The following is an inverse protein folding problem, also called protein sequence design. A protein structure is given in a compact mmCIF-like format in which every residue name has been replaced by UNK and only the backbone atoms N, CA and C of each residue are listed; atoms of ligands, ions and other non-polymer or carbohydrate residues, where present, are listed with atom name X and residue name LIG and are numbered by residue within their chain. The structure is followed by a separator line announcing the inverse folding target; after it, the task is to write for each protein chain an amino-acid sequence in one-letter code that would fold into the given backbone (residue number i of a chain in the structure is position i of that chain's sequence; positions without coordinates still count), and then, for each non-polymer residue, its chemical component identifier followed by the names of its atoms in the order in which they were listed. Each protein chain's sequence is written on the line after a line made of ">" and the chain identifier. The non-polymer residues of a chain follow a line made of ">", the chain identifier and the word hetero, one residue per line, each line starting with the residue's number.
data_IF_103346081076
#
_entry.id   IF_103346081076
#
_cell.length_a   1.000
_cell.length_b   1.000
_cell.length_c   1.000
_cell.angle_alpha   90.00
_cell.angle_beta   90.00
_cell.angle_gamma   90.00
#
_symmetry.space_group_name_H-M   'P 1'
#
loop_
_entity.id
_entity.type
_entity.pdbx_description
1 polymer ?
#
# COMPACT_ATOMS: atom_id res chain seq x y z
N UNK A 1 4.79 -10.45 -27.89
CA UNK A 1 5.05 -11.35 -26.83
C UNK A 1 5.03 -10.52 -25.45
N UNK A 2 5.49 -9.49 -24.59
CA UNK A 2 4.97 -9.01 -23.79
C UNK A 2 4.30 -8.02 -23.87
N UNK A 3 3.83 -7.49 -24.93
CA UNK A 3 2.06 -6.67 -24.90
C UNK A 3 1.24 -7.42 -24.66
N UNK A 4 0.96 -8.79 -25.36
CA UNK A 4 0.24 -9.54 -25.06
C UNK A 4 -0.04 -10.35 -24.00
N UNK A 5 1.11 -10.20 -23.03
CA UNK A 5 1.29 -10.80 -21.65
C UNK A 5 0.62 -9.99 -20.61
N UNK A 6 0.91 -8.54 -21.19
CA UNK A 6 0.24 -7.18 -20.05
C UNK A 6 -1.18 -6.90 -20.73
N UNK A 7 -1.85 -7.01 -21.49
CA UNK A 7 -2.84 -7.11 -21.85
C UNK A 7 -3.97 -8.41 -21.58
N UNK A 8 -3.14 -9.32 -21.27
CA UNK A 8 -3.67 -10.58 -20.68
C UNK A 8 -4.04 -10.49 -19.13
N UNK A 9 -2.51 -9.99 -18.36
CA UNK A 9 -2.69 -9.76 -17.45
C UNK A 9 -3.79 -8.57 -16.87
N UNK A 10 -4.04 -7.37 -17.91
CA UNK A 10 -4.74 -6.43 -17.34
C UNK A 10 -6.31 -6.83 -17.63
N UNK A 11 -6.67 -7.79 -18.21
CA UNK A 11 -8.18 -8.31 -18.34
C UNK A 11 -8.24 -8.76 -17.38
N UNK A 12 -7.35 -9.83 -16.63
CA UNK A 12 -7.58 -10.83 -15.83
C UNK A 12 -7.36 -10.40 -14.61
N UNK A 13 -7.08 -8.85 -14.30
CA UNK A 13 -7.02 -8.07 -12.67
C UNK A 13 -8.21 -7.47 -13.48
N UNK A 14 -9.06 -6.71 -14.37
CA UNK A 14 -10.27 -5.74 -14.55
C UNK A 14 -11.34 -7.01 -14.45
N UNK A 15 -11.21 -8.60 -15.07
CA UNK A 15 -12.05 -9.67 -14.45
C UNK A 15 -12.40 -10.13 -12.91
N UNK A 16 -10.86 -10.11 -12.67
CA UNK A 16 -11.29 -10.39 -11.39
C UNK A 16 -11.55 -9.25 -10.09
N UNK A 17 -11.38 -8.23 -10.74
CA UNK A 17 -12.18 -6.84 -9.95
C UNK A 17 -13.62 -7.23 -10.09
N UNK A 18 -14.29 -7.27 -11.14
CA UNK A 18 -14.92 -7.09 -11.51
C UNK A 18 -16.31 -8.39 -10.84
N UNK A 19 -16.05 -9.91 -11.25
CA UNK A 19 -16.35 -10.84 -10.83
C UNK A 19 -16.03 -11.62 -9.40
N UNK A 20 -14.87 -11.47 -9.35
CA UNK A 20 -14.78 -11.76 -7.85
C UNK A 20 -14.63 -11.15 -6.93
N UNK A 21 -13.94 -9.42 -7.33
CA UNK A 21 -14.15 -8.65 -6.16
C UNK A 21 -15.84 -8.49 -5.50
N UNK A 22 -16.93 -9.02 -6.60
CA UNK A 22 -18.50 -8.18 -6.34
C UNK A 22 -18.84 -9.77 -5.64
N UNK A 23 -18.35 -10.68 -6.05
CA UNK A 23 -18.56 -11.90 -5.01
C UNK A 23 -18.07 -12.09 -3.47
N UNK A 24 -16.79 -11.43 -3.20
CA UNK A 24 -16.00 -11.16 -1.94
C UNK A 24 -17.04 -10.42 -1.21
N UNK A 25 -17.22 -9.09 -2.41
CA UNK A 25 -18.10 -7.97 -1.38
C UNK A 25 -19.62 -8.32 -0.83
N UNK A 26 -19.85 -9.29 -1.94
CA UNK A 26 -21.76 -9.27 -1.17
C UNK A 26 -21.57 -10.83 -0.70
N UNK A 27 -21.19 -11.86 -1.14
CA UNK A 27 -21.73 -13.45 -0.43
C UNK A 27 -20.48 -13.39 1.01
N UNK A 28 -19.16 -12.72 0.61
CA UNK A 28 -18.22 -13.32 2.22
C UNK A 28 -18.82 -11.69 2.78
N UNK A 29 -18.67 -10.46 2.46
CA UNK A 29 -18.25 -9.39 3.66
C UNK A 29 -19.77 -8.83 3.88
N UNK A 30 -20.60 -9.01 2.50
CA UNK A 30 -22.22 -8.45 2.84
C UNK A 30 -22.39 -6.70 2.98
N UNK A 31 -21.36 -6.28 1.84
CA UNK A 31 -21.23 -4.59 2.45
C UNK A 31 -22.65 -4.35 1.91
N UNK A 32 -22.75 -3.37 2.72
CA UNK A 32 -23.98 -2.69 2.53
C UNK A 32 -23.91 -0.82 1.73
N UNK A 33 -24.39 -0.16 0.77
CA UNK A 33 -23.10 0.94 0.08
C UNK A 33 -24.05 2.21 1.05
N UNK A 34 -25.46 1.67 1.86
CA UNK A 34 -25.96 2.93 2.62
C UNK A 34 -25.66 2.78 4.03
N UNK A 35 -24.33 2.01 4.25
CA UNK A 35 -23.90 2.00 5.59
C UNK A 35 -22.77 3.21 6.06
N UNK A 36 -23.06 4.03 6.49
CA UNK A 36 -22.45 5.57 6.86
C UNK A 36 -20.75 4.64 7.61
N UNK A 37 -19.42 5.45 7.07
CA UNK A 37 -18.56 4.82 6.91
C UNK A 37 -17.81 5.81 8.55
N UNK A 38 -17.05 5.50 9.64
CA UNK A 38 -16.67 5.61 10.85
C UNK A 38 -16.42 7.11 10.49
N UNK A 39 -15.50 7.66 9.59
CA UNK A 39 -15.13 8.68 8.96
C UNK A 39 -16.39 9.70 9.25
N UNK A 40 -17.14 9.23 8.68
CA UNK A 40 -18.47 10.10 8.95
C UNK A 40 -19.41 10.24 9.69
N UNK A 41 -19.54 8.99 10.93
CA UNK A 41 -20.75 9.12 11.83
C UNK A 41 -19.81 9.62 13.27
N UNK A 42 -18.47 9.34 13.11
CA UNK A 42 -17.53 9.96 14.22
C UNK A 42 -16.68 11.00 13.84
N UNK A 43 -17.03 11.43 12.84
CA UNK A 43 -16.21 12.82 12.79
C UNK A 43 -16.17 13.59 14.04
N UNK A 44 -14.74 14.07 13.75
CA UNK A 44 -13.79 15.06 15.30
C UNK A 44 -13.06 15.49 14.51
N UNK A 45 -12.73 15.72 13.21
CA UNK A 45 -11.51 16.32 12.50
C UNK A 45 -10.32 16.16 12.88
N UNK A 46 -9.85 15.15 13.52
CA UNK A 46 -8.74 14.29 14.22
C UNK A 46 -8.53 12.62 13.64
N UNK A 47 -8.93 12.11 14.46
CA UNK A 47 -8.89 10.79 14.08
C UNK A 47 -9.89 10.11 13.07
N UNK A 48 -11.37 10.77 13.30
CA UNK A 48 -12.01 10.75 11.75
C UNK A 48 -12.86 11.57 11.01
N UNK A 49 -11.88 11.98 10.12
CA UNK A 49 -11.73 12.79 8.84
C UNK A 49 -12.46 11.91 8.02
N UNK A 50 -13.86 12.43 7.02
CA UNK A 50 -14.27 12.47 5.89
C UNK A 50 -13.20 12.79 4.97
N UNK A 51 -12.61 11.87 3.99
CA UNK A 51 -11.10 12.27 3.17
C UNK A 51 -11.73 12.20 1.81
N UNK A 52 -11.19 12.64 0.75
CA UNK A 52 -11.20 12.50 -0.60
C UNK A 52 -10.98 11.23 -1.07
N UNK A 53 -11.60 10.40 -1.93
CA UNK A 53 -11.18 9.15 -2.13
C UNK A 53 -10.29 8.95 -2.93
N UNK A 54 -9.79 9.85 -4.08
CA UNK A 54 -8.46 10.08 -4.67
C UNK A 54 -7.08 9.88 -3.53
N UNK A 55 -7.27 10.93 -2.63
CA UNK A 55 -6.47 11.33 -1.53
C UNK A 55 -6.01 9.84 -1.07
N UNK A 56 -7.43 9.27 -0.68
CA UNK A 56 -7.56 7.80 0.14
C UNK A 56 -6.87 6.72 -0.40
N UNK A 57 -7.28 7.16 -2.04
CA UNK A 57 -6.45 5.63 -2.65
C UNK A 57 -4.84 6.04 -2.80
N UNK A 58 -4.66 7.22 -2.70
CA UNK A 58 -3.18 7.94 -3.01
C UNK A 58 -2.00 6.82 -1.70
N UNK A 59 -3.48 7.10 -0.43
CA UNK A 59 -2.88 6.41 0.95
C UNK A 59 -2.54 4.95 1.22
N UNK A 60 -3.67 4.43 0.31
CA UNK A 60 -3.70 2.71 0.47
C UNK A 60 -2.67 2.56 -0.22
N UNK A 61 -3.08 3.00 -1.71
CA UNK A 61 -1.76 2.87 -2.66
C UNK A 61 -0.02 2.70 -2.38
N UNK A 62 0.46 4.24 -1.48
CA UNK A 62 1.33 4.36 -1.12
C UNK A 62 1.95 3.33 0.48
N UNK A 63 0.81 2.83 0.99
CA UNK A 63 1.19 1.82 2.14
C UNK A 63 1.54 0.19 1.33
N UNK A 64 1.05 -0.11 0.23
CA UNK A 64 1.19 -1.33 -0.35
C UNK A 64 2.07 -1.62 -1.49
N UNK A 65 2.59 0.03 -2.25
CA UNK A 65 3.48 -0.09 -3.01
C UNK A 65 4.87 0.15 -2.19
N UNK A 66 5.40 -0.19 -1.94
CA UNK A 66 6.67 0.01 -1.02
C UNK A 66 7.87 -1.21 -1.66
N UNK A 67 8.88 -1.30 -1.33
CA UNK A 67 9.91 -2.26 -2.24
C UNK A 67 9.23 -3.36 -2.73
N UNK A 68 7.98 -3.91 -2.64
CA UNK A 68 7.66 -5.28 -2.35
C UNK A 68 7.42 -5.43 -4.16
N UNK A 69 6.78 -4.51 -4.93
CA UNK A 69 6.78 -4.54 -6.52
C UNK A 69 7.78 -4.43 -7.17
N UNK A 70 8.80 -4.38 -6.70
CA UNK A 70 10.27 -3.93 -7.36
C UNK A 70 10.94 -5.16 -6.86
N UNK A 71 11.69 -5.33 -5.66
CA UNK A 71 11.69 -6.57 -5.31
C UNK A 71 11.33 -7.75 -5.66
N UNK A 72 10.14 -8.36 -5.64
CA UNK A 72 9.25 -9.02 -5.34
C UNK A 72 9.11 -10.38 -6.65
N UNK A 73 9.25 -9.13 -7.62
CA UNK A 73 8.81 -9.55 -9.40
C UNK A 73 10.93 -10.00 -9.99
N UNK A 74 11.77 -9.29 -9.12
CA UNK A 74 12.86 -9.28 -9.21
C UNK A 74 13.67 -10.59 -8.80
N UNK A 75 13.37 -10.84 -7.24
CA UNK A 75 13.66 -12.03 -6.80
C UNK A 75 12.20 -13.53 -7.49
N UNK A 76 11.05 -13.35 -8.08
CA UNK A 76 10.39 -14.30 -8.19
C UNK A 76 11.45 -14.91 -9.70
N UNK A 77 12.11 -13.81 -10.29
CA UNK A 77 12.49 -14.32 -11.95
C UNK A 77 13.77 -15.53 -11.39
N UNK A 78 14.41 -15.18 -10.38
CA UNK A 78 14.88 -16.72 -9.78
C UNK A 78 14.02 -17.75 -10.28
N UNK A 79 13.47 -18.08 -10.55
CA UNK A 79 12.21 -18.70 -10.54
C UNK A 79 11.87 -19.29 -12.40
N UNK A 80 12.19 -18.60 -13.11
CA UNK A 80 11.89 -18.35 -14.27
C UNK A 80 10.98 -17.68 -14.52
N UNK A 81 11.10 -16.81 -15.79
CA UNK A 81 9.68 -15.46 -16.10
C UNK A 81 8.05 -16.12 -15.66
N UNK A 82 8.02 -17.62 -15.78
CA UNK A 82 6.62 -17.77 -16.54
C UNK A 82 5.88 -18.13 -15.03
N UNK A 83 6.61 -18.92 -14.13
CA UNK A 83 6.46 -19.10 -12.62
C UNK A 83 6.18 -17.57 -11.99
N UNK A 84 7.26 -16.61 -11.81
CA UNK A 84 7.03 -15.30 -11.74
C UNK A 84 5.39 -14.68 -12.26
N UNK A 85 5.39 -14.57 -13.19
CA UNK A 85 4.10 -14.16 -13.94
C UNK A 85 3.15 -14.96 -13.24
N UNK A 86 2.65 -16.30 -13.30
CA UNK A 86 1.64 -16.65 -13.00
C UNK A 86 1.84 -16.14 -11.29
N UNK A 87 2.86 -16.13 -10.45
CA UNK A 87 2.43 -15.99 -8.85
C UNK A 87 2.16 -14.58 -8.93
N UNK A 88 2.51 -14.14 -9.67
CA UNK A 88 2.47 -11.82 -9.83
C UNK A 88 0.68 -12.11 -10.03
N UNK A 89 0.33 -12.59 -10.93
CA UNK A 89 -0.99 -12.31 -11.28
C UNK A 89 -2.11 -12.93 -10.61
N UNK A 90 -2.11 -14.47 -10.13
CA UNK A 90 -3.10 -15.04 -9.62
C UNK A 90 -2.98 -15.00 -7.74
N UNK A 91 -1.50 -15.15 -7.65
CA UNK A 91 -1.57 -14.99 -5.88
C UNK A 91 -1.70 -13.75 -5.74
N UNK A 92 -1.23 -11.99 -6.31
CA UNK A 92 -2.01 -11.14 -5.81
C UNK A 92 -4.01 -11.01 -6.14
N UNK A 93 -4.38 -11.31 -7.52
CA UNK A 93 -5.71 -11.83 -7.32
C UNK A 93 -6.59 -12.72 -5.84
N UNK A 94 -5.96 -13.78 -5.63
CA UNK A 94 -6.52 -14.97 -4.56
C UNK A 94 -6.29 -14.00 -3.42
N UNK A 95 -4.89 -13.82 -3.12
CA UNK A 95 -4.41 -13.66 -1.60
C UNK A 95 -4.27 -12.29 -1.16
N UNK A 96 -3.66 -11.56 -2.34
CA UNK A 96 -3.30 -10.42 -1.70
C UNK A 96 -4.45 -9.21 -1.59
N UNK A 97 -5.22 -9.25 -2.77
CA UNK A 97 -6.37 -8.24 -2.85
C UNK A 97 -7.39 -8.48 -1.70
N UNK A 98 -7.89 -10.48 -1.72
CA UNK A 98 -8.49 -10.23 -0.82
C UNK A 98 -8.32 -10.16 0.60
N UNK A 99 -7.07 -10.31 0.94
CA UNK A 99 -6.66 -10.34 2.32
C UNK A 99 -6.67 -8.60 2.76
N UNK A 100 -5.87 -7.84 1.65
CA UNK A 100 -6.21 -6.41 2.14
C UNK A 100 -7.48 -5.70 1.65
N UNK A 101 -8.61 -6.05 0.77
CA UNK A 101 -9.87 -6.01 1.21
C UNK A 101 -10.50 -6.70 2.59
N UNK A 102 -10.67 -7.69 2.60
CA UNK A 102 -10.64 -8.64 4.48
C UNK A 102 -10.42 -7.40 5.53
N UNK A 103 -9.27 -7.30 5.35
CA UNK A 103 -8.48 -6.13 6.79
C UNK A 103 -9.10 -4.84 6.36
N UNK A 104 -9.25 -4.16 5.39
CA UNK A 104 -9.98 -2.95 5.83
C UNK A 104 -11.24 -2.94 5.70
N UNK A 105 -12.38 -4.00 5.70
CA UNK A 105 -13.35 -3.88 6.07
C UNK A 105 -13.68 -4.27 7.29
N UNK A 106 -12.64 -5.70 8.10
CA UNK A 106 -12.72 -5.58 9.18
C UNK A 106 -12.28 -4.29 10.06
N UNK A 107 -11.24 -4.07 9.77
CA UNK A 107 -10.75 -2.61 10.24
C UNK A 107 -12.36 -1.43 10.42
N UNK A 108 -12.89 -0.83 9.23
CA UNK A 108 -14.24 -0.42 9.28
C UNK A 108 -14.89 -0.87 10.08
N UNK A 109 -15.44 -1.87 10.31
CA UNK A 109 -16.28 -2.51 11.31
C UNK A 109 -16.22 -2.15 12.53
N UNK A 110 -14.77 -2.31 12.55
CA UNK A 110 -14.28 -1.84 14.39
C UNK A 110 -14.06 -0.64 14.82
N UNK A 111 -14.55 0.40 13.26
CA UNK A 111 -14.35 1.96 13.94
C UNK A 111 -12.61 2.45 13.88
N UNK A 112 -11.98 1.94 12.83
CA UNK A 112 -10.84 2.12 12.24
C UNK A 112 -9.54 1.39 12.85
N UNK A 113 -10.22 0.60 13.93
CA UNK A 113 -8.89 -0.52 14.69
C UNK A 113 -7.74 -1.52 14.05
N UNK A 114 -7.02 -1.51 14.69
CA UNK A 114 -5.94 -2.22 14.03
C UNK A 114 -5.89 -3.54 14.15
N UNK A 115 -5.81 -4.52 13.25
CA UNK A 115 -6.24 -5.73 13.25
C UNK A 115 -6.03 -6.63 14.42
N UNK A 116 -4.45 -6.13 14.98
CA UNK A 116 -4.06 -6.25 16.53
C UNK A 116 -4.74 -6.35 17.62
N UNK A 117 -5.70 -4.98 17.62
CA UNK A 117 -6.28 -4.86 18.45
C UNK A 117 -8.04 -5.75 18.20
N UNK A 118 -8.39 -5.92 17.34
CA UNK A 118 -9.36 -6.65 16.80
C UNK A 118 -9.19 -8.05 17.24
N UNK A 119 -7.96 -8.60 16.74
CA UNK A 119 -7.72 -9.89 17.17
C UNK A 119 -7.91 -10.13 18.57
N UNK A 120 -7.37 -9.26 19.70
CA UNK A 120 -7.92 -9.31 21.06
C UNK A 120 -9.12 -9.39 21.59
N UNK A 121 -10.06 -8.56 21.21
CA UNK A 121 -11.52 -8.76 21.05
C UNK A 121 -12.25 -10.05 20.78
N UNK A 122 -12.14 -10.61 19.31
CA UNK A 122 -12.00 -11.78 18.92
C UNK A 122 -11.98 -13.24 19.43
N UNK A 123 -10.46 -13.49 19.61
CA UNK A 123 -9.58 -14.65 20.15
C UNK A 123 -9.30 -14.07 21.36
N UNK A 124 -9.00 -13.25 21.82
CA UNK A 124 -8.65 -12.96 23.04
C UNK A 124 -6.98 -12.75 23.16
N UNK A 125 -6.60 -11.99 25.17
CA UNK A 125 -5.47 -11.28 24.79
C UNK A 125 -4.02 -12.14 24.41
N UNK A 126 -3.57 -13.34 24.86
CA UNK A 126 -2.31 -14.07 24.88
C UNK A 126 -2.74 -14.21 22.91
N UNK A 127 -3.63 -14.04 21.91
CA UNK A 127 -3.21 -14.59 20.84
C UNK A 127 -3.32 -12.88 20.40
N UNK A 128 -3.60 -11.81 20.81
CA UNK A 128 -2.68 -10.11 20.41
C UNK A 128 -1.52 -10.19 20.70
N UNK A 129 -1.17 -10.37 21.88
CA UNK A 129 0.26 -10.56 22.07
C UNK A 129 1.23 -10.81 21.21
N UNK A 130 0.95 -12.36 21.01
CA UNK A 130 1.49 -13.32 20.00
C UNK A 130 1.42 -12.46 18.57
N UNK A 131 0.04 -11.65 18.31
CA UNK A 131 0.11 -11.55 16.61
C UNK A 131 0.80 -9.86 17.03
N UNK A 132 0.97 -9.06 17.77
CA UNK A 132 1.66 -8.00 17.89
C UNK A 132 2.83 -7.94 17.79
N UNK A 133 3.88 -9.72 18.20
CA UNK A 133 5.19 -9.51 18.33
C UNK A 133 5.63 -10.12 16.76
N UNK A 134 4.51 -10.67 16.33
CA UNK A 134 5.15 -10.84 14.80
C UNK A 134 4.65 -10.05 13.75
N UNK A 135 3.89 -9.20 13.84
CA UNK A 135 3.65 -7.90 13.47
C UNK A 135 5.26 -6.77 13.70
N UNK A 136 5.32 -6.64 15.06
CA UNK A 136 6.41 -5.87 15.39
C UNK A 136 8.30 -6.55 14.63
N UNK A 137 8.14 -7.66 14.60
CA UNK A 137 9.56 -8.34 14.15
C UNK A 137 9.06 -8.21 12.21
N UNK A 138 8.38 -8.55 12.09
CA UNK A 138 8.12 -8.79 10.34
C UNK A 138 8.21 -6.87 10.49
N UNK A 139 7.66 -5.84 10.89
CA UNK A 139 8.10 -4.38 10.43
C UNK A 139 8.80 -4.14 10.69
N UNK A 140 9.95 -4.74 11.75
CA UNK A 140 11.67 -4.56 11.91
C UNK A 140 12.15 -4.59 10.79
N UNK A 141 12.02 -6.40 10.39
CA UNK A 141 12.65 -6.56 8.91
C UNK A 141 12.56 -5.70 7.92
N UNK A 142 10.91 -5.30 8.08
CA UNK A 142 11.23 -4.93 6.58
C UNK A 142 11.74 -3.37 6.67
N UNK A 143 11.64 -2.96 7.75
CA UNK A 143 12.07 -1.46 7.63
C UNK A 143 14.05 -1.74 8.08
N UNK A 144 14.60 -2.77 8.28
CA UNK A 144 15.50 -3.05 8.06
C UNK A 144 16.48 -3.08 6.83
N UNK A 145 15.47 -3.70 6.01
CA UNK A 145 15.80 -3.93 4.63
C UNK A 145 15.94 -2.76 3.70
N UNK A 146 14.96 -2.23 3.96
CA UNK A 146 14.84 -0.57 3.72
C UNK A 146 15.76 -0.10 3.99
N UNK A 147 16.23 0.30 4.98
CA UNK A 147 17.49 1.20 5.63
C UNK A 147 18.63 0.91 4.77
N UNK A 148 19.07 -0.81 4.60
CA UNK A 148 19.99 -0.90 3.83
C UNK A 148 19.70 -0.79 2.61
N UNK A 149 18.65 -1.00 1.81
CA UNK A 149 18.82 -0.85 0.43
C UNK A 149 19.08 0.42 0.11
N UNK A 150 17.98 1.65 0.86
CA UNK A 150 18.37 3.30 0.53
C UNK A 150 19.57 2.89 1.10
N UNK A 151 20.65 3.14 1.82
CA UNK A 151 21.93 2.93 2.29
C UNK A 151 22.98 2.33 1.81
N UNK A 152 22.83 1.74 0.59
CA UNK A 152 23.18 0.94 -0.37
C UNK A 152 23.02 1.69 -1.50
N UNK A 153 21.97 2.07 -1.96
CA UNK A 153 21.81 3.36 -3.48
C UNK A 153 22.21 4.86 -3.11
N UNK A 154 23.06 4.90 -1.92
CA UNK A 154 23.29 6.51 -1.63
C UNK A 154 25.05 5.98 -1.36
N UNK A 155 24.86 5.28 -0.84
CA UNK A 155 26.46 5.07 0.02
C UNK A 155 27.71 4.28 -1.13
N UNK A 156 27.71 4.18 -2.40
CA UNK A 156 27.96 3.92 -3.46
C UNK A 156 29.91 4.42 -3.04
N UNK A 157 29.99 4.96 -2.59
CA UNK A 157 31.55 6.20 -2.35
C UNK A 157 32.28 4.55 -1.29
N UNK A 158 31.81 3.93 -0.16
CA UNK A 158 32.66 3.09 0.52
C UNK A 158 32.99 2.04 0.31
N UNK A 159 32.74 1.00 -1.19
CA UNK A 159 33.19 -0.18 -1.60
C UNK A 159 33.28 -0.52 -2.50
N UNK A 160 34.43 -0.58 -3.15
CA UNK A 160 35.27 -0.71 -4.60
C UNK A 160 34.84 -2.11 -4.85
N UNK A 161 33.84 -3.48 -3.91
CA UNK A 161 33.63 -4.53 -4.55
C UNK A 161 32.04 -4.35 -4.75
N UNK A 162 31.26 -3.53 -4.73
CA UNK A 162 29.89 -3.60 -5.01
C UNK A 162 29.66 -3.16 -6.91
N UNK A 163 28.89 -3.99 -7.28
CA UNK A 163 28.80 -3.78 -9.07
C UNK A 163 27.35 -3.03 -9.40
N UNK A 164 26.97 -1.96 -8.57
CA UNK A 164 25.66 -1.45 -8.76
C UNK A 164 26.47 0.01 -8.45
N UNK A 165 25.87 0.92 -9.67
CA UNK A 165 25.92 2.25 -9.39
C UNK A 165 25.47 3.25 -8.42
N UNK A 166 25.90 3.77 -7.45
CA UNK A 166 24.90 4.60 -6.42
C UNK A 166 24.70 6.18 -7.24
N UNK A 167 23.69 6.29 -6.45
CA UNK A 167 22.91 7.74 -7.09
C UNK A 167 23.28 8.63 -6.06
N UNK A 168 23.93 9.28 -5.34
CA UNK A 168 24.16 9.94 -4.38
C UNK A 168 23.30 11.60 -4.60
N UNK A 169 23.22 12.03 -5.51
CA UNK A 169 22.51 12.90 -5.87
C UNK A 169 21.10 12.41 -5.94
N UNK A 170 20.65 11.67 -5.89
CA UNK A 170 19.34 11.53 -5.79
C UNK A 170 18.55 11.77 -4.39
N UNK A 171 19.48 12.27 -2.84
CA UNK A 171 19.16 12.55 -2.43
C UNK A 171 18.41 14.13 -2.03
N UNK A 172 18.81 15.30 -2.52
CA UNK A 172 18.56 16.32 -3.15
C UNK A 172 17.08 16.55 -2.88
N UNK A 173 16.23 15.71 -4.76
CA UNK A 173 15.36 15.18 -5.15
C UNK A 173 14.10 14.79 -4.33
N UNK A 174 14.44 13.82 -3.11
CA UNK A 174 13.81 13.31 -2.15
C UNK A 174 13.50 14.49 -1.08
N UNK A 175 14.26 15.03 -0.85
CA UNK A 175 14.18 16.22 0.33
C UNK A 175 13.02 17.21 -0.41
N UNK A 176 13.09 17.73 -1.84
CA UNK A 176 12.24 18.24 -2.56
C UNK A 176 11.13 18.07 -2.58
N UNK A 177 10.72 16.85 -2.92
CA UNK A 177 9.60 16.28 -3.08
C UNK A 177 8.99 16.13 -1.22
N UNK A 178 9.46 16.38 -0.11
CA UNK A 178 9.38 16.13 1.06
C UNK A 178 8.52 17.62 1.33
N UNK A 179 9.30 18.31 0.82
CA UNK A 179 8.52 20.30 0.66
C UNK A 179 7.85 20.48 -0.14
N UNK A 180 7.65 19.69 -1.69
CA UNK A 180 6.69 19.91 -2.28
C UNK A 180 5.33 19.00 -1.78
N UNK A 181 5.35 18.18 -1.19
CA UNK A 181 4.31 17.34 -0.10
C UNK A 181 3.79 18.08 0.65
N UNK A 182 4.52 18.45 1.74
CA UNK A 182 3.73 19.55 2.41
C UNK A 182 3.28 21.01 1.92
N UNK A 183 3.70 21.65 1.32
CA UNK A 183 3.29 22.51 0.26
C UNK A 183 2.37 22.32 -0.06
N UNK A 184 1.94 21.33 -1.00
CA UNK A 184 0.31 20.60 -1.54
C UNK A 184 -0.30 20.47 -0.31
N UNK A 185 0.31 19.85 0.83
CA UNK A 185 -1.13 19.52 1.78
C UNK A 185 -1.49 20.62 2.66
N UNK A 186 -0.52 21.74 2.00
CA UNK A 186 -1.09 23.11 3.53
C UNK A 186 -1.85 23.84 1.91
N UNK A 187 -1.60 23.58 0.83
CA UNK A 187 -2.65 24.00 -0.43
C UNK A 187 -4.19 23.59 -0.40
N UNK A 188 -4.26 22.14 -0.45
CA UNK A 188 -5.77 21.24 -0.36
C UNK A 188 -6.04 21.75 1.04
N UNK A 189 -5.47 21.27 2.38
CA UNK A 189 -6.15 21.81 3.44
C UNK A 189 -6.52 22.73 4.19
N UNK A 190 -5.59 24.04 3.59
CA UNK A 190 -5.87 24.97 4.68
C UNK A 190 -6.02 26.42 3.61
N UNK A 191 -6.04 26.29 2.25
CA UNK A 191 -6.10 27.07 1.67
C UNK A 191 -7.09 26.67 0.60
N UNK A 192 -7.99 25.47 0.65
CA UNK A 192 -8.93 25.14 -0.46
C UNK A 192 -8.78 24.61 -1.66
N UNK A 193 -7.10 24.94 -1.86
CA UNK A 193 -7.02 24.69 -3.50
C UNK A 193 -7.36 23.70 -4.23
N UNK A 194 -8.34 22.94 -5.21
CA UNK A 194 -9.18 22.24 -5.92
C UNK A 194 -7.63 21.81 -6.20
N UNK A 195 -8.18 20.14 -5.70
CA UNK A 195 -7.30 18.59 -5.55
C UNK A 195 -6.05 18.81 -7.05
N UNK A 196 -6.94 18.83 -8.57
CA UNK A 196 -6.36 18.83 -9.36
C UNK A 196 -5.39 19.68 -9.73
N UNK A 197 -5.49 21.25 -9.57
CA UNK A 197 -4.85 22.04 -9.69
C UNK A 197 -3.61 21.89 -8.68
N UNK A 198 -3.47 21.72 -7.08
CA UNK A 198 -2.45 21.45 -6.59
C UNK A 198 -1.42 20.21 -7.12
N UNK A 199 -2.12 19.08 -7.81
CA UNK A 199 -1.48 18.07 -8.27
C UNK A 199 -0.82 18.42 -9.33
N UNK A 200 -1.03 19.14 -10.60
CA UNK A 200 -0.55 19.75 -11.58
C UNK A 200 0.69 20.50 -11.11
N UNK A 201 0.37 21.88 -10.25
CA UNK A 201 1.37 22.21 -9.49
C UNK A 201 2.43 21.23 -8.95
N UNK A 202 2.11 20.29 -8.42
CA UNK A 202 3.26 19.33 -7.79
C UNK A 202 3.84 18.39 -8.30
N UNK A 203 3.47 18.43 -9.69
CA UNK A 203 3.98 17.26 -11.09
C UNK A 203 5.00 18.18 -11.45
N UNK A 204 5.26 19.51 -11.74
CA UNK A 204 6.53 20.93 -12.43
C UNK A 204 7.14 20.84 -11.72
#
# INVERSE_FOLDING_TARGET
>A
MAVSIAVFSIVAFLLAYRFYGTFIQDQVLGIDPNRLTPSHELEDGVDFVPTNKFVLFGHHFASIAGLGPILGPAIAMAWGWLPALIWIVFGSIFMGAVHDFCALELSLRYKGRSIGEITARVIGDRARLLFLLIIFFLLALAMGVFALTIGTLFSSFLDPAKQYPGYPGAVLPTFGLMLIACAIGFLVYKKNVPLGIATVIGLV
#
